data_IF_970822111237
#
_entry.id   IF_970822111237
#
_cell.length_a   1.000
_cell.length_b   1.000
_cell.length_c   1.000
_cell.angle_alpha   90.00
_cell.angle_beta   90.00
_cell.angle_gamma   90.00
#
_symmetry.space_group_name_H-M   'P 1'
#
loop_
_entity.id
_entity.type
_entity.pdbx_description
1 polymer ?
#
# COMPACT_ATOMS: atom_id res chain seq x y z
N UNK A 1 -15.30 1.10 8.91
CA UNK A 1 -13.66 0.96 9.15
C UNK A 1 -13.30 2.51 9.75
N UNK A 2 -14.31 3.32 10.45
CA UNK A 2 -13.63 4.37 11.18
C UNK A 2 -13.17 3.95 12.68
N UNK A 3 -13.95 2.76 13.12
CA UNK A 3 -13.92 2.44 14.22
C UNK A 3 -12.64 1.24 14.78
N UNK A 4 -11.89 0.29 13.41
CA UNK A 4 -11.21 0.41 13.52
C UNK A 4 -9.43 1.04 13.79
N UNK A 5 -9.70 2.21 12.38
CA UNK A 5 -8.72 3.21 12.45
C UNK A 5 -8.64 3.92 13.93
N UNK A 6 -9.48 4.40 14.07
CA UNK A 6 -9.24 5.01 15.19
C UNK A 6 -8.52 4.26 16.86
N UNK A 7 -9.12 3.17 17.10
CA UNK A 7 -7.96 1.92 17.82
C UNK A 7 -6.66 1.80 17.62
N UNK A 8 -6.26 1.68 15.82
CA UNK A 8 -4.67 1.43 15.85
C UNK A 8 -4.56 2.47 16.19
N UNK A 9 -4.87 3.71 15.63
CA UNK A 9 -4.17 5.14 16.26
C UNK A 9 -3.73 5.33 17.33
N UNK A 10 -4.59 5.11 19.01
CA UNK A 10 -4.67 4.95 19.98
C UNK A 10 -4.03 4.08 20.68
N UNK A 11 -3.78 3.11 20.01
CA UNK A 11 -2.51 2.08 20.62
C UNK A 11 -1.32 2.75 20.39
N UNK A 12 -0.95 4.03 18.73
CA UNK A 12 0.46 4.82 19.00
C UNK A 12 1.09 4.12 17.80
N UNK A 13 0.39 2.77 17.05
CA UNK A 13 1.36 2.54 15.68
C UNK A 13 0.89 4.01 14.97
N UNK A 14 2.36 4.21 13.96
CA UNK A 14 2.73 4.95 13.33
C UNK A 14 2.57 4.74 11.72
N UNK A 15 2.18 3.50 11.10
CA UNK A 15 1.70 2.74 10.07
C UNK A 15 0.92 1.18 9.85
N UNK A 16 0.08 1.43 9.01
CA UNK A 16 -0.61 0.15 8.65
C UNK A 16 -0.55 -0.23 7.04
N UNK A 17 0.28 -1.36 7.01
CA UNK A 17 0.51 -2.22 5.94
C UNK A 17 -1.20 -2.82 5.17
N UNK A 18 -1.45 -2.64 4.25
CA UNK A 18 -2.74 -3.07 3.65
C UNK A 18 -2.82 -3.19 2.14
N UNK A 19 -3.48 -4.30 2.01
CA UNK A 19 -3.98 -4.15 0.57
C UNK A 19 -5.77 -3.46 0.69
N UNK A 20 -6.11 -3.03 1.55
CA UNK A 20 -7.56 -2.65 1.58
C UNK A 20 -8.61 -3.46 1.96
N UNK A 21 -8.26 -4.49 2.38
CA UNK A 21 -9.17 -5.59 3.10
C UNK A 21 -9.74 -6.47 1.46
N UNK A 22 -8.47 -6.58 0.86
CA UNK A 22 -8.68 -7.74 -0.59
C UNK A 22 -7.80 -8.17 -0.84
N UNK A 23 -7.46 -9.47 -1.65
CA UNK A 23 -6.66 -9.87 -1.94
C UNK A 23 -5.25 -9.30 -2.26
N UNK A 24 -5.49 -8.43 -3.66
CA UNK A 24 -4.67 -7.60 -4.11
C UNK A 24 -4.95 -6.31 -3.65
N UNK A 25 -3.71 -5.48 -3.99
CA UNK A 25 -3.97 -4.11 -3.73
C UNK A 25 -4.56 -2.94 -5.16
N UNK A 26 -4.69 -3.36 -5.77
CA UNK A 26 -5.43 -3.45 -6.91
C UNK A 26 -7.17 -3.60 -6.77
N UNK A 27 -7.45 -4.97 -6.48
CA UNK A 27 -8.71 -5.07 -5.74
C UNK A 27 -9.56 -4.37 -4.62
N UNK A 28 -8.25 -3.72 -4.00
CA UNK A 28 -8.89 -2.98 -2.67
C UNK A 28 -8.49 -1.22 -2.81
N UNK A 29 -8.48 -1.34 -4.08
CA UNK A 29 -7.93 0.16 -4.31
C UNK A 29 -8.80 1.47 -3.76
N UNK A 30 -10.27 0.70 -4.23
CA UNK A 30 -11.25 1.85 -3.19
C UNK A 30 -11.67 2.00 -2.09
N UNK A 31 -10.84 0.87 -1.53
CA UNK A 31 -11.12 0.86 0.21
C UNK A 31 -9.75 1.88 0.82
N UNK A 32 -8.61 1.55 -0.04
CA UNK A 32 -7.20 1.78 0.22
C UNK A 32 -7.80 3.28 0.02
N UNK A 33 -8.16 3.96 -0.54
CA UNK A 33 -8.39 6.02 -1.11
C UNK A 33 -9.12 5.90 0.05
N UNK A 34 -10.40 5.96 0.75
CA UNK A 34 -11.22 6.42 1.55
C UNK A 34 -10.65 5.74 2.67
N UNK A 35 -9.33 5.07 3.29
CA UNK A 35 -8.75 4.92 4.23
C UNK A 35 -7.55 5.86 4.65
N UNK A 36 -6.59 6.17 3.42
CA UNK A 36 -5.97 7.17 3.26
C UNK A 36 -6.53 9.00 3.18
N UNK A 37 -7.55 8.90 2.98
CA UNK A 37 -8.73 9.91 3.11
C UNK A 37 -9.21 10.36 4.84
N UNK A 38 -9.68 9.10 5.03
CA UNK A 38 -9.91 9.08 6.65
C UNK A 38 -8.69 9.05 7.74
N UNK A 39 -7.65 8.90 7.03
CA UNK A 39 -5.97 8.77 8.50
C UNK A 39 -6.16 10.42 8.31
N UNK A 40 -6.10 11.15 7.50
CA UNK A 40 -5.79 12.78 7.56
C UNK A 40 -4.63 13.06 8.17
N UNK A 41 -3.76 12.04 7.62
CA UNK A 41 -2.24 12.14 8.06
C UNK A 41 -1.73 11.61 9.46
N UNK A 42 -3.07 11.58 10.11
CA UNK A 42 -2.55 10.81 12.11
C UNK A 42 -1.84 9.64 12.15
N UNK A 43 -2.25 8.92 10.86
CA UNK A 43 -1.25 7.76 10.51
C UNK A 43 -0.80 7.27 9.17
N UNK A 44 0.64 6.71 8.83
CA UNK A 44 0.52 6.23 7.44
C UNK A 44 -0.15 5.16 7.16
N UNK A 45 -0.86 5.15 5.78
CA UNK A 45 -1.22 4.43 4.74
C UNK A 45 0.20 3.50 4.28
N UNK A 46 0.93 2.47 4.53
CA UNK A 46 1.68 1.90 3.61
C UNK A 46 0.76 0.40 3.03
N UNK A 47 0.54 1.53 1.39
CA UNK A 47 0.01 0.79 0.89
C UNK A 47 0.49 -0.80 -0.02
N UNK A 48 0.70 -2.10 -0.04
CA UNK A 48 1.07 -3.22 -0.23
C UNK A 48 -0.17 -4.35 -0.55
N UNK A 49 0.66 -5.76 -0.83
CA UNK A 49 -0.09 -6.68 -1.26
C UNK A 49 -0.27 -7.01 -3.05
N UNK A 50 0.57 -7.64 -3.64
CA UNK A 50 0.71 -7.60 -5.01
C UNK A 50 1.38 -6.37 -5.71
N UNK A 51 1.71 -5.46 -5.42
CA UNK A 51 2.63 -3.65 -5.97
C UNK A 51 3.27 -4.45 -7.08
N UNK A 52 3.40 -4.02 -8.00
CA UNK A 52 4.66 -3.81 -9.04
C UNK A 52 4.72 -2.48 -10.10
N UNK A 53 5.71 -2.71 -10.28
CA UNK A 53 6.25 -1.43 -11.49
C UNK A 53 4.66 -1.30 -12.59
N UNK A 54 4.61 -2.41 -12.75
CA UNK A 54 3.17 -2.69 -13.69
C UNK A 54 2.08 -1.65 -13.30
N UNK A 55 1.82 -1.74 -11.69
CA UNK A 55 0.34 -1.30 -11.92
C UNK A 55 0.36 0.17 -10.28
N UNK A 56 1.81 0.95 -9.86
CA UNK A 56 2.14 1.40 -8.87
C UNK A 56 1.90 2.64 -8.96
N UNK A 57 1.75 3.23 -10.29
CA UNK A 57 1.65 4.59 -10.93
C UNK A 57 -0.29 4.80 -10.89
N UNK A 58 -1.14 3.75 -11.29
CA UNK A 58 -2.35 3.82 -11.17
C UNK A 58 -2.81 3.51 -10.15
N UNK A 59 -2.41 3.10 -8.80
CA UNK A 59 -2.85 3.03 -7.65
C UNK A 59 -2.45 4.03 -6.47
N UNK A 60 -0.81 4.68 -7.08
CA UNK A 60 -0.30 6.16 -6.49
C UNK A 60 -1.73 7.23 -6.86
N UNK A 61 -1.92 7.26 -8.15
CA UNK A 61 -3.01 8.60 -8.44
C UNK A 61 -4.35 7.98 -7.86
N UNK A 62 -4.67 6.87 -7.75
CA UNK A 62 -5.99 6.60 -7.63
C UNK A 62 -6.14 6.60 -6.15
N UNK A 63 -5.54 6.28 -4.84
CA UNK A 63 -5.59 6.40 -3.82
C UNK A 63 -4.96 7.96 -3.18
N UNK A 64 -4.21 8.09 -3.54
CA UNK A 64 -2.94 9.51 -3.24
C UNK A 64 -2.39 8.86 -2.32
N UNK A 65 -1.92 7.49 -1.53
CA UNK A 65 -0.96 7.37 -0.70
C UNK A 65 0.18 7.95 -1.63
N UNK A 66 1.35 7.81 -0.06
CA UNK A 66 2.60 8.24 0.07
C UNK A 66 3.49 6.70 -0.03
N UNK A 67 3.10 5.97 0.45
CA UNK A 67 3.61 4.98 1.17
C UNK A 67 3.72 3.75 0.39
N UNK A 68 4.46 3.07 -0.36
CA UNK A 68 4.11 1.52 -1.12
C UNK A 68 5.13 0.78 -0.16
N UNK A 69 4.62 -0.38 -0.60
CA UNK A 69 5.47 -1.95 0.12
C UNK A 69 5.11 -3.30 -1.22
N UNK A 70 6.56 -3.42 -1.74
CA UNK A 70 6.35 -4.07 -2.12
C UNK A 70 7.46 -5.14 -1.81
N UNK A 71 7.48 -6.89 -2.46
CA UNK A 71 8.39 -7.64 -2.11
C UNK A 71 9.42 -7.70 -3.53
N UNK A 72 8.82 -6.99 -4.56
CA UNK A 72 9.75 -6.99 -5.70
C UNK A 72 10.24 -8.73 -6.01
N UNK A 73 9.71 -9.46 -5.02
CA UNK A 73 9.80 -10.77 -5.84
C UNK A 73 9.01 -11.35 -6.99
N UNK A 74 9.89 -11.85 -8.19
CA UNK A 74 8.72 -11.96 -9.78
C UNK A 74 8.74 -12.78 -9.87
N UNK A 75 9.93 -14.16 -9.38
CA UNK A 75 9.81 -15.25 -10.30
C UNK A 75 9.38 -16.36 -9.10
N UNK A 76 8.80 -16.26 -7.95
CA UNK A 76 8.46 -17.26 -7.09
C UNK A 76 9.78 -17.69 -6.57
N UNK A 77 10.68 -16.60 -6.32
CA UNK A 77 12.04 -17.26 -5.41
C UNK A 77 11.64 -16.77 -3.85
N UNK A 78 13.00 -16.49 -3.30
CA UNK A 78 13.50 -15.87 -2.12
C UNK A 78 13.54 -14.40 -2.09
N UNK A 79 14.10 -13.64 -2.94
CA UNK A 79 14.82 -12.74 -3.40
C UNK A 79 13.95 -11.36 -4.25
N UNK A 80 14.37 -10.30 -3.56
CA UNK A 80 13.60 -9.27 -4.98
C UNK A 80 14.68 -9.25 -6.12
N UNK A 81 14.04 -9.14 -7.15
CA UNK A 81 14.64 -8.57 -8.76
C UNK A 81 15.71 -7.42 -8.46
N UNK A 82 16.30 -7.18 -8.77
CA UNK A 82 17.09 -6.09 -9.08
C UNK A 82 16.12 -5.01 -9.71
N UNK A 83 16.14 -5.36 -11.21
CA UNK A 83 14.95 -5.10 -11.87
C UNK A 83 14.04 -4.69 -11.80
N UNK A 84 13.33 -5.00 -11.15
CA UNK A 84 11.63 -4.40 -10.59
C UNK A 84 12.00 -3.74 -9.77
N UNK A 85 12.86 -3.75 -8.64
CA UNK A 85 13.21 -2.46 -7.36
C UNK A 85 13.11 -1.07 -8.27
N UNK A 86 14.53 -1.22 -9.84
CA UNK A 86 14.18 -0.44 -10.35
C UNK A 86 13.35 0.55 -10.88
N UNK A 87 12.74 -0.39 -11.70
CA UNK A 87 11.34 0.37 -12.61
C UNK A 87 10.20 0.32 -11.28
N UNK A 88 10.00 0.11 -10.27
CA UNK A 88 9.45 0.73 -8.95
C UNK A 88 9.82 2.26 -8.61
N UNK A 89 11.00 2.60 -8.40
CA UNK A 89 11.99 3.40 -7.95
C UNK A 89 11.62 4.63 -9.15
N UNK A 90 11.09 4.36 -10.65
CA UNK A 90 11.55 5.36 -11.51
C UNK A 90 9.89 5.50 -12.08
N UNK A 91 8.98 5.06 -11.52
CA UNK A 91 7.47 5.24 -11.27
C UNK A 91 7.06 6.01 -10.49
#
# INVERSE_FOLDING_TARGET
MKIPLEKVIGCGFKTILTSGQQPSVSEGKENLKKLVELSAGRIEILVGGGLRSTNIEEIREYTKAKYFHSSAITDGGAFASAEEVVALKNT
#
